data_IF_305350178453
#
_entry.id   IF_305350178453
#
_cell.length_a   1.000
_cell.length_b   1.000
_cell.length_c   1.000
_cell.angle_alpha   90.00
_cell.angle_beta   90.00
_cell.angle_gamma   90.00
#
_symmetry.space_group_name_H-M   'P 1'
#
loop_
_entity.id
_entity.type
_entity.pdbx_description
1 polymer ?
#
# COMPACT_ATOMS: atom_id res chain seq x y z
N UNK A 1 8.29 -21.04 -24.83
CA UNK A 1 6.88 -20.90 -24.22
C UNK A 1 6.67 -20.09 -22.53
N UNK A 2 6.77 -18.78 -22.28
CA UNK A 2 6.27 -18.27 -21.20
C UNK A 2 5.45 -18.84 -20.65
N UNK A 3 5.13 -19.12 -19.74
CA UNK A 3 4.27 -19.29 -19.08
C UNK A 3 2.96 -17.79 -19.01
N UNK A 4 2.17 -17.79 -19.82
CA UNK A 4 1.29 -16.24 -19.53
C UNK A 4 0.91 -16.80 -17.60
N UNK A 5 1.61 -15.92 -17.17
CA UNK A 5 0.94 -16.17 -15.70
C UNK A 5 -0.16 -15.08 -15.42
N UNK A 6 -1.32 -15.85 -15.42
CA UNK A 6 -2.67 -15.50 -15.49
C UNK A 6 -2.36 -14.23 -14.64
N UNK A 7 -2.97 -13.09 -15.03
CA UNK A 7 -2.79 -11.60 -13.87
C UNK A 7 -3.23 -12.14 -11.94
N UNK A 8 -2.83 -11.93 -11.12
CA UNK A 8 -3.11 -12.24 -9.95
C UNK A 8 -4.84 -11.33 -9.82
N UNK A 9 -5.23 -11.70 -9.15
CA UNK A 9 -6.56 -11.13 -8.66
C UNK A 9 -6.47 -10.10 -8.04
N UNK A 10 -7.28 -8.90 -8.75
CA UNK A 10 -7.45 -7.70 -8.27
C UNK A 10 -6.79 -7.27 -6.94
N UNK A 11 -7.38 -7.84 -6.03
CA UNK A 11 -6.93 -7.51 -4.43
C UNK A 11 -5.67 -7.83 -4.04
N UNK A 12 -5.38 -9.23 -4.62
CA UNK A 12 -3.89 -9.49 -4.23
C UNK A 12 -3.13 -8.59 -5.17
N UNK A 13 -3.47 -7.94 -6.34
CA UNK A 13 -2.46 -6.89 -6.95
C UNK A 13 -1.95 -5.80 -5.86
N UNK A 14 -3.25 -5.12 -5.45
CA UNK A 14 -4.00 -4.29 -4.52
C UNK A 14 -2.64 -4.72 -3.16
N UNK A 15 -2.69 -5.86 -2.62
CA UNK A 15 -1.92 -6.02 -1.47
C UNK A 15 -0.42 -5.95 -1.80
N UNK A 16 0.03 -6.54 -2.78
CA UNK A 16 1.43 -6.94 -3.28
C UNK A 16 1.73 -5.14 -3.59
N UNK A 17 1.11 -4.80 -4.25
CA UNK A 17 1.59 -2.87 -4.15
C UNK A 17 1.72 -2.02 -3.27
N UNK A 18 0.72 -2.30 -2.26
CA UNK A 18 0.66 -1.68 -1.27
C UNK A 18 1.50 -2.23 0.11
N UNK A 19 2.30 -3.28 -0.38
CA UNK A 19 3.33 -3.52 0.12
C UNK A 19 2.74 -4.33 1.60
N UNK A 20 1.30 -4.51 1.72
CA UNK A 20 0.57 -4.47 2.87
C UNK A 20 1.13 -5.76 3.99
N UNK A 21 2.46 -6.80 3.13
CA UNK A 21 3.31 -7.52 4.44
C UNK A 21 4.39 -7.25 5.24
N UNK A 22 4.09 -5.83 5.11
CA UNK A 22 5.05 -4.38 6.41
C UNK A 22 3.96 -4.15 6.99
N UNK A 23 2.50 -3.89 7.06
CA UNK A 23 2.06 -3.27 7.86
C UNK A 23 1.74 -4.22 9.13
N UNK A 24 2.16 -5.36 9.67
CA UNK A 24 2.46 -5.72 10.72
C UNK A 24 3.16 -5.21 12.24
N UNK A 25 4.96 -4.94 11.28
CA UNK A 25 5.97 -3.83 11.78
C UNK A 25 5.23 -2.57 11.79
N UNK A 26 4.40 -1.43 11.18
CA UNK A 26 4.13 -0.57 11.60
C UNK A 26 3.14 -0.68 13.13
N UNK A 27 2.35 -1.86 12.95
CA UNK A 27 1.34 -2.04 13.62
C UNK A 27 2.07 -2.72 15.23
N UNK A 28 3.06 -3.26 15.01
CA UNK A 28 4.14 -3.45 16.25
C UNK A 28 4.37 -2.47 16.75
N UNK A 29 4.91 -1.25 16.15
CA UNK A 29 5.00 -0.01 16.35
C UNK A 29 4.24 1.13 17.07
N UNK A 30 3.02 0.78 16.49
CA UNK A 30 1.97 1.60 17.21
C UNK A 30 1.43 1.03 18.36
N UNK A 31 1.85 -0.59 18.50
CA UNK A 31 1.42 -1.04 19.66
C UNK A 31 2.31 -0.78 21.19
N UNK A 32 3.59 -0.61 20.38
CA UNK A 32 4.79 -0.08 21.10
C UNK A 32 4.14 0.93 21.93
N UNK A 33 4.51 2.24 20.89
CA UNK A 33 3.24 3.55 21.13
C UNK A 33 2.32 3.36 22.52
N UNK A 34 1.75 3.30 22.33
CA UNK A 34 0.23 2.58 23.25
C UNK A 34 0.59 1.97 24.27
N UNK A 35 1.52 1.12 24.41
CA UNK A 35 1.81 0.50 25.79
C UNK A 35 2.43 1.54 26.14
N UNK A 36 3.41 1.97 26.32
CA UNK A 36 4.74 3.02 26.50
C UNK A 36 3.64 3.92 26.84
N UNK A 37 2.61 4.52 26.05
CA UNK A 37 1.56 6.05 26.22
C UNK A 37 0.65 5.59 27.31
N UNK A 38 1.17 4.40 28.28
CA UNK A 38 -0.21 4.15 29.13
C UNK A 38 -1.49 3.79 29.00
N UNK A 39 -1.70 2.76 27.73
CA UNK A 39 -2.31 2.19 26.97
C UNK A 39 -3.84 3.06 27.26
N UNK A 40 -3.57 4.20 26.64
CA UNK A 40 -4.47 4.99 26.33
C UNK A 40 -6.03 4.26 25.67
N UNK A 41 -7.44 4.69 25.24
CA UNK A 41 -8.67 4.38 25.28
C UNK A 41 -8.37 3.82 23.58
N UNK A 42 -8.86 2.32 23.54
CA UNK A 42 -8.69 1.12 22.26
C UNK A 42 -9.13 2.00 21.41
N UNK A 43 -10.92 2.81 21.06
CA UNK A 43 -11.10 3.47 19.80
C UNK A 43 -9.93 4.56 18.99
N UNK A 44 -9.15 4.82 19.97
CA UNK A 44 -8.21 6.00 19.31
C UNK A 44 -6.96 5.34 18.84
N UNK A 45 -6.94 4.17 19.77
CA UNK A 45 -5.23 3.33 19.31
C UNK A 45 -6.10 2.75 17.68
N UNK A 46 -7.43 2.08 17.58
CA UNK A 46 -7.53 1.62 16.15
C UNK A 46 -7.78 2.87 15.48
N UNK A 47 -8.10 3.27 15.65
CA UNK A 47 -8.16 4.86 14.73
C UNK A 47 -6.94 5.14 14.17
N UNK A 48 -5.87 4.77 15.05
CA UNK A 48 -4.38 5.68 14.77
C UNK A 48 -3.68 4.81 14.12
N UNK A 49 -3.81 3.07 14.07
CA UNK A 49 -3.62 1.86 13.31
C UNK A 49 -4.17 2.18 12.05
N UNK A 50 -5.84 2.35 11.72
CA UNK A 50 -6.37 2.38 10.58
C UNK A 50 -5.43 4.06 9.47
N UNK A 51 -5.34 5.00 10.63
CA UNK A 51 -4.93 6.61 9.86
C UNK A 51 -3.29 6.14 9.11
N UNK A 52 -2.60 5.29 10.35
CA UNK A 52 -1.30 4.61 9.83
C UNK A 52 -1.09 4.04 8.78
N UNK A 53 -1.70 3.12 8.64
CA UNK A 53 -2.28 2.15 7.56
C UNK A 53 -2.87 2.72 6.04
N UNK A 54 -3.50 3.45 6.25
CA UNK A 54 -4.09 4.56 5.33
C UNK A 54 -2.95 5.46 4.58
N UNK A 55 -2.08 6.00 5.80
CA UNK A 55 -0.82 6.99 4.92
C UNK A 55 0.15 5.91 4.78
N UNK A 56 0.44 4.61 5.29
CA UNK A 56 1.43 3.84 4.35
C UNK A 56 0.79 3.60 3.06
N UNK A 57 0.10 2.88 2.98
CA UNK A 57 -0.70 2.62 1.90
C UNK A 57 -1.04 3.49 0.52
N UNK A 58 -1.38 4.95 1.18
CA UNK A 58 -1.32 6.14 0.11
C UNK A 58 -0.09 6.39 -0.78
N UNK A 59 0.19 6.67 0.64
CA UNK A 59 2.17 6.60 0.18
C UNK A 59 2.92 5.47 -1.15
N UNK A 60 2.98 4.61 -0.70
CA UNK A 60 3.30 3.35 -1.50
C UNK A 60 2.46 3.45 -2.46
N UNK A 61 0.82 3.89 -2.87
CA UNK A 61 0.90 3.70 -4.22
C UNK A 61 0.72 5.30 -5.12
N UNK A 62 0.98 6.00 -4.37
CA UNK A 62 1.89 7.56 -4.62
C UNK A 62 2.92 7.05 -5.27
N UNK A 63 4.23 6.33 -4.86
CA UNK A 63 5.28 6.10 -5.11
C UNK A 63 4.96 5.20 -6.72
N UNK A 64 4.64 4.15 -6.59
CA UNK A 64 4.43 3.64 -7.69
C UNK A 64 3.81 4.01 -8.69
N UNK A 65 3.02 5.35 -8.71
CA UNK A 65 2.50 5.84 -9.64
C UNK A 65 3.92 7.03 -10.15
N UNK A 66 4.80 7.67 -9.13
CA UNK A 66 5.56 8.51 -9.94
C UNK A 66 6.39 7.91 -10.50
N UNK A 67 6.99 6.59 -10.05
CA UNK A 67 8.64 5.88 -10.62
C UNK A 67 7.53 4.95 -12.12
N UNK A 68 6.22 4.99 -12.61
CA UNK A 68 5.47 4.82 -13.32
C UNK A 68 6.60 4.46 -14.83
N UNK A 69 6.89 5.74 -15.23
CA UNK A 69 7.46 6.20 -16.31
C UNK A 69 9.46 5.10 -16.05
N UNK A 70 10.11 4.98 -14.93
CA UNK A 70 11.13 4.44 -14.80
C UNK A 70 10.69 3.06 -14.56
N UNK A 71 10.25 2.76 -14.00
CA UNK A 71 9.93 1.44 -13.81
C UNK A 71 9.12 0.61 -15.41
N UNK A 72 8.73 1.05 -15.94
CA UNK A 72 8.57 0.97 -17.53
C UNK A 72 9.81 0.58 -18.06
N UNK A 73 10.90 1.23 -18.05
CA UNK A 73 12.25 0.87 -18.31
C UNK A 73 12.99 -0.06 -17.82
N UNK A 74 12.51 -0.39 -16.88
CA UNK A 74 13.76 -1.03 -15.89
C UNK A 74 13.26 -2.28 -14.68
N UNK A 75 11.63 -2.28 -14.83
CA UNK A 75 11.21 -3.54 -13.89
C UNK A 75 9.91 -2.89 -14.52
N UNK A 76 9.88 -3.97 -16.19
CA UNK A 76 8.36 -4.10 -16.93
C UNK A 76 7.37 -5.17 -16.37
N UNK A 77 7.76 -6.03 -15.20
CA UNK A 77 7.12 -6.87 -14.26
C UNK A 77 6.36 -6.09 -13.27
N UNK A 78 6.66 -4.83 -13.15
CA UNK A 78 5.93 -4.43 -11.94
C UNK A 78 4.15 -4.17 -12.27
N UNK A 79 3.43 -3.83 -11.24
CA UNK A 79 2.00 -4.34 -11.84
C UNK A 79 1.38 -3.54 -12.70
N UNK A 80 1.84 -1.92 -12.48
CA UNK A 80 1.36 -0.31 -13.58
C UNK A 80 1.88 -0.74 -15.26
N UNK A 81 3.59 -1.27 -15.00
CA UNK A 81 3.87 -0.94 -16.24
C UNK A 81 3.32 -2.71 -17.11
N UNK A 82 3.00 -4.02 -16.64
CA UNK A 82 2.30 -4.88 -16.88
C UNK A 82 1.28 -4.71 -17.09
N UNK A 83 0.73 -3.79 -17.05
CA UNK A 83 -0.91 -3.46 -16.97
C UNK A 83 -2.15 -4.26 -16.41
N UNK A 84 -1.66 -4.59 -15.32
CA UNK A 84 -2.24 -5.34 -14.13
C UNK A 84 -3.30 -3.98 -13.42
N UNK A 85 -2.92 -3.30 -13.38
CA UNK A 85 -3.67 -1.57 -12.93
C UNK A 85 -3.29 -0.62 -13.53
N UNK A 86 -4.39 0.21 -13.84
CA UNK A 86 -4.17 1.39 -14.83
C UNK A 86 -3.55 2.46 -13.28
N UNK A 87 -2.26 3.13 -14.18
CA UNK A 87 -2.49 4.41 -12.93
C UNK A 87 -2.98 5.48 -12.60
N UNK A 88 -4.33 5.64 -12.77
CA UNK A 88 -5.32 6.53 -12.82
C UNK A 88 -5.71 5.82 -11.91
N UNK A 89 -5.67 4.92 -11.44
CA UNK A 89 -6.23 4.28 -10.55
C UNK A 89 -5.77 4.02 -9.13
N UNK A 90 -4.96 4.08 -9.74
CA UNK A 90 -3.19 3.99 -8.53
C UNK A 90 -3.45 5.66 -7.47
N UNK A 91 -3.32 6.31 -8.65
CA UNK A 91 -3.14 7.59 -7.88
C UNK A 91 -4.81 7.92 -7.38
N UNK A 92 -5.93 7.54 -7.81
CA UNK A 92 -7.20 7.88 -7.27
C UNK A 92 -7.03 7.30 -5.74
N UNK A 93 -6.55 6.07 -5.69
CA UNK A 93 -6.55 5.09 -4.05
C UNK A 93 -5.61 5.91 -3.61
N UNK A 94 -4.45 6.59 -4.16
CA UNK A 94 -3.27 7.05 -3.03
C UNK A 94 -3.79 8.34 -2.52
N UNK A 95 -4.30 9.37 -3.18
CA UNK A 95 -5.14 10.49 -2.70
C UNK A 95 -6.06 9.89 -1.84
N UNK A 96 -6.86 9.52 -2.01
CA UNK A 96 -8.07 9.16 -1.24
C UNK A 96 -7.47 8.27 -0.02
N UNK A 97 -6.66 7.71 0.41
CA UNK A 97 -5.87 7.13 1.94
C UNK A 97 -5.48 8.46 2.16
N UNK A 98 -4.90 9.12 1.60
CA UNK A 98 -3.96 9.80 2.36
C UNK A 98 -5.01 11.46 2.68
N UNK A 99 -6.06 11.97 1.95
CA UNK A 99 -7.01 12.62 1.60
C UNK A 99 -8.30 12.75 2.87
N UNK A 100 -8.53 11.29 3.26
CA UNK A 100 -10.13 11.27 3.63
C UNK A 100 -11.01 11.45 2.77
#
# INVERSE_FOLDING_TARGET
MQRRESAPGFWRTLAVLGRVSNLPTVWSNCLAGWLLGGNGPLDRFLLLCAGVSAVYLGGMFLNDAFDEAFDRRHRPTRPIPAGWISARAVWWWGWGLLGG
#
